data_IF_288176316183
#
_entry.id   IF_288176316183
#
_cell.length_a   1.000
_cell.length_b   1.000
_cell.length_c   1.000
_cell.angle_alpha   90.00
_cell.angle_beta   90.00
_cell.angle_gamma   90.00
#
_symmetry.space_group_name_H-M   'P 1'
#
loop_
_entity.id
_entity.type
_entity.pdbx_description
1 polymer ?
#
# COMPACT_ATOMS: atom_id res chain seq x y z
N UNK A 1 9.70 -10.68 21.98
CA UNK A 1 9.52 -10.69 20.82
C UNK A 1 10.89 -9.97 20.03
N UNK A 2 11.28 -10.18 18.94
CA UNK A 2 12.54 -9.89 18.11
C UNK A 2 12.31 -8.13 17.67
N UNK A 3 12.80 -6.91 17.48
CA UNK A 3 12.73 -6.11 16.41
C UNK A 3 13.49 -6.47 15.35
N UNK A 4 12.99 -6.65 14.17
CA UNK A 4 13.24 -6.99 13.12
C UNK A 4 13.21 -5.79 12.15
N UNK A 5 13.05 -4.09 12.30
CA UNK A 5 13.34 -3.11 11.77
C UNK A 5 13.81 -3.07 10.52
N UNK A 6 15.01 -3.57 10.52
CA UNK A 6 15.87 -3.36 8.78
C UNK A 6 15.83 -4.16 7.96
N UNK A 7 15.07 -5.75 8.46
CA UNK A 7 14.49 -6.61 7.60
C UNK A 7 13.45 -6.17 7.29
N UNK A 8 12.73 -5.68 7.65
CA UNK A 8 10.88 -5.07 6.78
C UNK A 8 11.66 -4.02 6.32
N UNK A 9 12.25 -2.84 6.73
CA UNK A 9 12.37 -1.59 5.81
C UNK A 9 13.39 -2.07 4.38
N UNK A 10 14.96 -3.19 4.62
CA UNK A 10 15.01 -3.72 3.19
C UNK A 10 14.47 -4.37 2.55
N UNK A 11 13.28 -5.15 2.80
CA UNK A 11 12.11 -5.64 2.06
C UNK A 11 11.47 -4.95 1.27
N UNK A 12 10.89 -3.94 2.06
CA UNK A 12 9.82 -2.53 2.01
C UNK A 12 10.82 -1.78 0.57
N UNK A 13 11.86 -1.82 0.95
CA UNK A 13 12.75 -0.65 0.21
C UNK A 13 14.14 -0.93 -0.07
N UNK A 14 14.34 -1.96 -1.50
CA UNK A 14 15.14 -2.35 -1.61
C UNK A 14 16.46 -1.37 -2.15
N UNK A 15 17.60 -1.41 -2.39
CA UNK A 15 18.21 -0.25 -3.00
C UNK A 15 18.22 0.02 -4.33
N UNK A 16 18.40 1.30 -4.69
CA UNK A 16 18.17 1.93 -6.01
C UNK A 16 19.27 1.42 -7.44
N UNK A 17 19.76 0.47 -6.99
CA UNK A 17 20.76 -0.05 -8.33
C UNK A 17 19.36 -1.39 -8.64
N UNK A 18 18.89 -2.26 -7.39
CA UNK A 18 17.96 -3.15 -7.93
C UNK A 18 16.95 -2.73 -8.52
N UNK A 19 16.18 -1.35 -8.20
CA UNK A 19 15.20 -0.79 -9.12
C UNK A 19 15.57 -0.53 -9.94
N UNK A 20 16.65 0.13 -10.34
CA UNK A 20 17.00 0.78 -11.63
C UNK A 20 17.68 -0.58 -12.85
N UNK A 21 17.55 -1.48 -12.61
CA UNK A 21 18.42 -2.34 -12.87
C UNK A 21 17.14 -2.91 -14.24
N UNK A 22 18.37 -2.91 -15.51
CA UNK A 22 17.70 -3.19 -16.78
C UNK A 22 18.73 -4.75 -16.94
N UNK A 23 17.94 -5.91 -17.53
CA UNK A 23 18.60 -6.98 -17.63
C UNK A 23 18.93 -6.66 -19.47
N UNK A 24 19.89 -7.53 -19.74
CA UNK A 24 20.56 -7.57 -21.39
C UNK A 24 19.93 -8.49 -21.74
N UNK A 25 18.54 -8.06 -22.57
CA UNK A 25 17.55 -9.16 -22.85
C UNK A 25 16.94 -8.69 -24.67
N UNK A 26 16.65 -10.07 -25.54
CA UNK A 26 16.25 -9.37 -26.93
C UNK A 26 14.94 -8.95 -26.93
N UNK A 27 13.92 -9.09 -25.58
CA UNK A 27 12.51 -8.70 -25.63
C UNK A 27 12.26 -7.55 -24.37
N UNK A 28 11.10 -7.01 -25.03
CA UNK A 28 10.56 -6.14 -23.85
C UNK A 28 10.59 -6.93 -22.34
N UNK A 29 11.44 -5.93 -21.64
CA UNK A 29 11.35 -6.51 -20.06
C UNK A 29 10.23 -5.93 -19.31
N UNK A 30 9.90 -6.25 -18.10
CA UNK A 30 8.83 -5.32 -17.10
C UNK A 30 9.64 -5.86 -15.87
N UNK A 31 10.56 -4.99 -15.44
CA UNK A 31 11.31 -5.29 -14.31
C UNK A 31 10.90 -4.50 -13.23
N UNK A 32 9.86 -3.43 -12.97
CA UNK A 32 8.79 -2.67 -11.60
C UNK A 32 8.96 -4.07 -10.68
N UNK A 33 9.39 -3.49 -10.10
CA UNK A 33 8.92 -4.21 -7.96
C UNK A 33 7.70 -4.02 -7.94
N UNK A 34 6.62 -4.46 -7.74
CA UNK A 34 5.51 -4.44 -6.68
C UNK A 34 5.94 -5.19 -5.54
N UNK A 35 5.31 -4.44 -4.14
CA UNK A 35 5.01 -4.69 -2.66
C UNK A 35 4.05 -4.35 -2.27
N UNK A 36 3.14 -5.58 -2.14
CA UNK A 36 1.16 -5.24 -1.67
C UNK A 36 1.75 -5.36 -0.52
N UNK A 37 1.31 -3.96 0.28
CA UNK A 37 1.33 -3.86 2.06
C UNK A 37 -0.13 -3.93 2.85
N UNK A 38 -0.60 -5.07 3.30
CA UNK A 38 -1.15 -4.82 4.05
C UNK A 38 -1.29 -4.02 5.46
N UNK A 39 -2.06 -2.69 6.12
CA UNK A 39 -1.86 -2.58 7.42
C UNK A 39 -3.52 -2.46 8.03
N UNK A 40 -3.26 -3.27 9.15
CA UNK A 40 -4.65 -3.68 10.03
C UNK A 40 -4.54 -3.41 11.12
N UNK A 41 -5.55 -2.49 11.23
CA UNK A 41 -5.88 -1.95 12.46
C UNK A 41 -7.28 -1.00 12.89
N UNK A 42 -7.50 -1.01 13.93
CA UNK A 42 -8.76 0.02 14.87
C UNK A 42 -8.87 1.66 14.35
N UNK A 43 -9.75 2.06 13.89
CA UNK A 43 -9.27 3.54 13.76
C UNK A 43 -8.89 3.93 14.99
N UNK A 44 -7.69 5.06 14.63
CA UNK A 44 -6.87 5.44 15.59
C UNK A 44 -6.05 4.92 16.05
N UNK A 45 -5.59 3.97 15.60
CA UNK A 45 -4.41 2.82 15.83
C UNK A 45 -3.39 3.38 15.53
N UNK A 46 -3.39 4.39 14.28
CA UNK A 46 -2.37 5.05 14.08
C UNK A 46 -1.57 4.33 12.38
N UNK A 47 -2.36 4.06 11.88
CA UNK A 47 -2.20 3.25 10.33
C UNK A 47 -1.44 4.18 9.64
N UNK A 48 -2.08 5.51 9.88
CA UNK A 48 -1.71 6.83 8.61
C UNK A 48 -0.10 6.86 9.13
N UNK A 49 -0.09 7.43 10.31
CA UNK A 49 1.49 7.81 11.04
C UNK A 49 2.41 6.72 10.63
N UNK A 50 2.31 5.36 10.68
CA UNK A 50 3.15 4.37 10.57
C UNK A 50 3.51 4.41 8.93
N UNK A 51 2.33 4.83 8.09
CA UNK A 51 2.85 5.20 6.67
C UNK A 51 3.77 6.37 6.26
N UNK A 52 3.23 7.24 7.05
CA UNK A 52 3.87 8.55 7.11
C UNK A 52 5.42 8.43 7.36
N UNK A 53 5.45 7.13 8.50
CA UNK A 53 7.24 7.37 8.75
C UNK A 53 7.46 6.12 7.57
N UNK A 54 7.10 5.04 7.34
CA UNK A 54 7.59 4.44 5.93
C UNK A 54 8.14 5.35 4.90
N UNK A 55 7.26 6.15 4.73
CA UNK A 55 7.35 7.29 3.02
C UNK A 55 8.55 8.17 3.84
N UNK A 56 9.48 8.65 4.82
CA UNK A 56 10.05 9.47 5.41
C UNK A 56 11.50 8.80 5.35
N UNK A 57 11.27 7.38 5.76
CA UNK A 57 12.39 6.37 5.50
C UNK A 57 13.03 6.15 3.89
N UNK A 58 11.76 6.20 3.19
CA UNK A 58 11.97 5.98 1.90
C UNK A 58 12.77 7.31 0.88
N UNK A 59 12.39 8.42 1.71
CA UNK A 59 12.65 9.93 1.47
C UNK A 59 14.01 9.95 1.76
N UNK A 60 14.25 9.31 3.31
CA UNK A 60 15.81 9.73 3.71
C UNK A 60 16.44 8.81 2.68
N UNK A 61 16.16 7.51 2.32
CA UNK A 61 16.83 6.39 1.53
C UNK A 61 17.23 6.98 0.32
N UNK A 62 15.94 7.51 -0.62
CA UNK A 62 15.92 7.89 -1.94
C UNK A 62 16.75 8.92 -2.57
N UNK A 63 16.04 10.25 -1.51
CA UNK A 63 15.93 11.34 -1.63
C UNK A 63 14.87 11.54 -2.59
N UNK A 64 14.32 13.09 -2.01
CA UNK A 64 12.93 13.55 -2.54
C UNK A 64 12.52 13.66 -3.33
N UNK A 65 12.98 13.92 -4.87
CA UNK A 65 13.91 13.80 -6.22
C UNK A 65 12.64 12.78 -6.90
N UNK A 66 13.54 11.34 -6.01
CA UNK A 66 13.30 10.22 -6.41
C UNK A 66 11.77 9.23 -5.92
N UNK A 67 11.07 10.14 -5.17
CA UNK A 67 10.10 9.51 -4.73
C UNK A 67 8.77 10.27 -4.83
N UNK A 68 7.54 9.26 -4.86
CA UNK A 68 6.35 9.84 -5.12
C UNK A 68 5.42 9.31 -4.13
N UNK A 69 4.78 10.17 -3.39
CA UNK A 69 3.79 9.07 -2.41
C UNK A 69 2.66 9.85 -2.47
N UNK A 70 1.23 9.19 -2.54
CA UNK A 70 -0.07 9.45 -2.54
C UNK A 70 -0.82 8.79 -2.08
N UNK A 71 -2.11 9.60 -1.80
CA UNK A 71 -3.20 8.99 -0.25
C UNK A 71 -4.30 8.73 -0.77
N UNK A 72 -5.33 8.08 -1.08
CA UNK A 72 -6.91 7.86 -1.59
C UNK A 72 -7.47 7.83 0.50
N UNK A 73 -7.55 8.51 0.80
CA UNK A 73 -8.86 8.52 2.13
C UNK A 73 -9.43 7.68 2.38
N UNK A 74 -10.41 7.16 1.17
CA UNK A 74 -11.41 6.84 1.20
C UNK A 74 -11.34 5.54 0.44
N UNK A 75 -10.71 4.80 0.40
CA UNK A 75 -9.68 3.82 -0.20
C UNK A 75 -10.31 3.32 -1.82
N UNK A 76 -10.48 4.20 -2.21
CA UNK A 76 -10.28 4.44 -3.65
C UNK A 76 -9.08 3.78 -4.39
N UNK A 77 -9.37 3.14 -5.30
CA UNK A 77 -7.82 1.69 -5.56
C UNK A 77 -7.60 2.82 -6.67
N UNK A 78 -9.36 2.78 -7.13
CA UNK A 78 -9.04 3.38 -9.25
C UNK A 78 -8.31 5.11 -8.68
N UNK A 79 -8.32 5.83 -7.87
CA UNK A 79 -7.86 6.64 -7.51
C UNK A 79 -6.36 7.13 -7.68
N UNK A 80 -5.89 6.42 -6.56
CA UNK A 80 -4.45 5.66 -7.02
C UNK A 80 -3.79 5.17 -8.17
N UNK A 81 -4.35 4.60 -8.78
CA UNK A 81 -4.34 4.00 -10.17
C UNK A 81 -4.30 5.09 -11.34
N UNK A 82 -5.41 6.15 -11.27
CA UNK A 82 -5.07 6.95 -12.31
C UNK A 82 -4.18 8.08 -12.21
N UNK A 83 -4.57 8.56 -10.87
CA UNK A 83 -4.15 9.97 -10.62
C UNK A 83 -2.68 10.43 -9.33
N UNK A 84 -2.58 9.05 -8.84
CA UNK A 84 -1.25 8.61 -7.50
C UNK A 84 -0.04 8.05 -7.92
N UNK A 85 0.01 8.07 -9.30
CA UNK A 85 1.64 7.76 -9.76
C UNK A 85 2.14 9.16 -11.14
N UNK A 86 3.24 9.19 -11.17
CA UNK A 86 4.13 9.90 -12.08
C UNK A 86 5.42 9.25 -12.16
N UNK A 87 6.26 9.90 -13.40
CA UNK A 87 7.64 9.68 -13.63
C UNK A 87 9.17 8.96 -13.07
N UNK A 88 8.82 9.24 -11.31
CA UNK A 88 9.61 8.77 -10.64
C UNK A 88 9.57 7.55 -10.14
N UNK A 89 11.07 6.73 -9.83
CA UNK A 89 11.41 5.42 -9.82
C UNK A 89 10.73 4.84 -8.25
N UNK A 90 10.40 5.86 -7.60
CA UNK A 90 9.93 5.10 -6.18
C UNK A 90 8.52 5.82 -6.26
N UNK A 91 7.06 4.64 -6.33
CA UNK A 91 5.52 5.34 -5.83
C UNK A 91 5.45 4.36 -4.90
N UNK A 92 5.08 5.18 -3.85
CA UNK A 92 4.32 4.90 -2.55
C UNK A 92 2.67 4.95 -2.47
N UNK A 93 2.35 3.81 -3.26
CA UNK A 93 0.39 4.86 -2.82
C UNK A 93 0.01 3.97 -1.61
N UNK A 94 -0.82 4.81 -0.73
CA UNK A 94 -1.74 4.90 0.23
C UNK A 94 -3.12 4.72 0.28
N UNK A 95 -3.78 3.42 0.12
CA UNK A 95 -5.14 3.75 -0.13
C UNK A 95 -6.11 3.40 1.52
N UNK A 96 -6.16 4.84 2.35
CA UNK A 96 -6.62 4.72 3.63
C UNK A 96 -7.94 3.73 3.18
N UNK A 97 -8.27 3.23 4.66
CA UNK A 97 -9.76 2.40 5.12
C UNK A 97 -10.15 2.10 3.71
N UNK A 98 -9.84 0.83 2.86
CA UNK A 98 -10.28 -0.26 1.94
C UNK A 98 -11.12 -0.82 2.24
N UNK A 99 -11.94 -1.02 3.55
CA UNK A 99 -12.82 -1.67 3.98
C UNK A 99 -14.04 -0.32 3.79
N UNK A 100 -14.49 0.42 4.01
CA UNK A 100 -15.52 1.36 3.74
C UNK A 100 -16.03 1.46 2.43
N UNK A 101 -15.56 1.15 1.45
CA UNK A 101 -16.22 1.18 0.01
C UNK A 101 -15.37 0.01 -0.51
N UNK A 102 -16.74 -0.81 -0.82
CA UNK A 102 -16.17 -2.07 -2.05
C UNK A 102 -15.51 -1.35 -3.31
N UNK A 103 -14.60 -1.89 -3.58
CA UNK A 103 -13.58 -1.58 -5.03
C UNK A 103 -14.00 -1.85 -5.88
N UNK A 104 -14.45 -1.54 -7.31
CA UNK A 104 -14.95 -1.82 -8.20
C UNK A 104 -14.07 -3.10 -8.84
N UNK A 105 -14.81 -4.01 -9.81
CA UNK A 105 -13.84 -5.02 -9.90
C UNK A 105 -13.19 -5.03 -10.89
N UNK A 106 -13.11 -3.80 -11.77
CA UNK A 106 -12.34 -3.48 -12.42
C UNK A 106 -11.14 -2.54 -12.03
N UNK A 107 -11.13 -1.97 -10.70
CA UNK A 107 -10.16 -1.39 -10.07
C UNK A 107 -9.12 -2.30 -9.67
N UNK A 108 -9.96 -3.44 -8.92
CA UNK A 108 -9.35 -4.71 -8.82
C UNK A 108 -8.37 -5.58 -8.79
N UNK A 109 -8.83 -5.63 -10.54
CA UNK A 109 -8.28 -6.21 -11.79
C UNK A 109 -7.02 -5.43 -12.33
N UNK A 110 -7.29 -3.80 -12.10
CA UNK A 110 -6.24 -2.64 -12.53
C UNK A 110 -5.12 -2.76 -11.47
N UNK A 111 -5.57 -2.87 -10.09
CA UNK A 111 -4.36 -2.89 -9.10
C UNK A 111 -3.37 -4.47 -9.42
N UNK A 112 -4.07 -5.25 -9.62
CA UNK A 112 -3.05 -6.52 -10.17
C UNK A 112 -1.97 -6.13 -11.54
N UNK A 113 -2.52 -5.49 -12.33
CA UNK A 113 -1.75 -4.89 -13.66
C UNK A 113 -1.01 -3.79 -13.22
N UNK A 114 -0.72 -3.41 -11.99
CA UNK A 114 -0.46 -2.29 -11.86
C UNK A 114 1.27 -1.89 -12.11
N UNK A 115 1.99 -2.99 -12.56
CA UNK A 115 3.02 -2.65 -13.42
C UNK A 115 3.00 -2.28 -14.56
N UNK A 116 1.90 -3.12 -15.43
CA UNK A 116 1.67 -2.52 -16.65
C UNK A 116 0.67 -1.33 -16.79
N UNK A 117 -0.06 -0.67 -15.97
CA UNK A 117 -0.57 0.64 -15.89
C UNK A 117 -0.02 1.55 -15.84
N UNK A 118 1.52 1.46 -14.68
CA UNK A 118 2.70 2.75 -14.74
C UNK A 118 3.37 2.46 -16.12
N UNK A 119 3.71 1.52 -16.83
CA UNK A 119 4.36 1.27 -17.55
C UNK A 119 3.70 2.22 -19.09
N UNK A 120 2.41 2.36 -18.80
CA UNK A 120 1.68 2.85 -19.74
C UNK A 120 1.49 3.82 -20.06
N UNK A 121 1.46 4.24 -18.33
CA UNK A 121 1.97 5.61 -18.39
C UNK A 121 3.06 6.95 -18.37
N UNK A 122 4.19 5.76 -17.81
CA UNK A 122 5.59 6.41 -17.83
C UNK A 122 6.11 5.82 -18.78
N UNK A 123 6.15 5.28 -19.22
CA UNK A 123 6.90 4.39 -20.61
C UNK A 123 7.93 3.53 -19.90
N UNK A 124 8.30 3.49 -18.61
CA UNK A 124 9.36 3.18 -17.57
C UNK A 124 9.41 1.63 -17.70
N UNK A 125 10.11 0.88 -17.59
CA UNK A 125 10.03 -0.60 -17.14
C UNK A 125 10.42 -0.98 -16.16
N UNK A 126 11.49 0.16 -15.44
CA UNK A 126 12.26 -0.28 -14.03
C UNK A 126 11.59 0.47 -12.98
N UNK A 127 10.83 0.63 -11.82
CA UNK A 127 10.39 1.22 -10.80
C UNK A 127 10.31 0.23 -9.32
N UNK A 128 9.82 0.85 -8.29
CA UNK A 128 9.36 0.73 -6.55
C UNK A 128 7.91 0.57 -6.96
N UNK A 129 7.06 -0.03 -6.63
CA UNK A 129 5.84 0.31 -6.33
C UNK A 129 5.57 -0.36 -5.25
N UNK A 130 5.15 0.73 -4.07
CA UNK A 130 4.67 0.10 -3.23
C UNK A 130 3.39 0.23 -2.93
N UNK A 131 2.45 -0.58 -2.45
CA UNK A 131 1.21 0.00 -2.55
C UNK A 131 0.88 -0.83 -0.29
N UNK A 132 0.03 0.43 0.10
CA UNK A 132 -0.31 0.05 1.69
C UNK A 132 -1.50 0.20 1.30
N UNK A 133 -2.27 -0.73 1.92
CA UNK A 133 -3.95 -1.14 2.06
C UNK A 133 -4.63 -1.16 3.48
N UNK A 134 -5.08 -0.15 4.33
CA UNK A 134 -5.50 -0.30 5.39
C UNK A 134 -6.83 -0.31 5.55
N UNK A 135 -6.98 -1.52 6.24
CA UNK A 135 -8.09 -2.38 6.55
C UNK A 135 -8.60 -2.30 8.31
N UNK A 136 -9.53 -1.64 8.39
CA UNK A 136 -10.18 -2.11 10.14
C UNK A 136 -10.74 -3.33 10.43
N UNK A 137 -11.57 -4.09 8.95
CA UNK A 137 -11.36 -5.17 9.40
C UNK A 137 -10.89 -6.19 8.10
N UNK A 138 -9.86 -7.41 8.75
CA UNK A 138 -9.52 -8.05 7.35
C UNK A 138 -10.20 -8.54 6.68
N UNK A 139 -11.18 -9.50 7.46
CA UNK A 139 -12.40 -10.25 6.40
C UNK A 139 -13.22 -9.31 5.50
N UNK A 140 -13.03 -8.06 5.76
CA UNK A 140 -14.02 -7.26 5.33
C UNK A 140 -13.32 -6.39 3.45
N UNK A 141 -12.20 -7.05 4.01
CA UNK A 141 -11.11 -6.67 2.42
C UNK A 141 -11.67 -7.67 0.91
N UNK A 142 -11.50 -6.64 -0.18
CA UNK A 142 -12.22 -7.99 -0.69
C UNK A 142 -10.82 -9.46 -0.97
N UNK A 143 -11.30 -10.31 -1.22
CA UNK A 143 -10.57 -11.70 -0.97
C UNK A 143 -9.71 -11.54 -2.29
N UNK A 144 -8.97 -11.03 -3.05
CA UNK A 144 -8.04 -11.39 -3.55
C UNK A 144 -6.99 -10.04 -3.44
N UNK A 145 -7.87 -8.95 -2.28
CA UNK A 145 -6.75 -8.04 -1.58
C UNK A 145 -5.95 -8.59 -0.36
N UNK A 146 -6.85 -9.17 0.12
CA UNK A 146 -6.26 -10.44 1.67
C UNK A 146 -5.56 -11.51 1.00
N UNK A 147 -5.63 -11.86 0.02
CA UNK A 147 -4.56 -13.17 -0.21
C UNK A 147 -3.39 -12.84 -0.94
N UNK A 148 -3.24 -11.54 -1.61
CA UNK A 148 -1.59 -11.61 -2.43
C UNK A 148 -1.16 -10.23 -1.65
N UNK A 149 -0.73 -10.42 -0.65
CA UNK A 149 0.36 -9.29 0.27
C UNK A 149 1.34 -9.95 0.39
N UNK A 150 2.34 -9.16 0.34
CA UNK A 150 3.78 -9.22 0.43
C UNK A 150 4.63 -9.60 1.95
N UNK A 151 3.37 -8.43 2.95
CA UNK A 151 3.44 -7.85 4.00
C UNK A 151 2.25 -7.30 4.73
N UNK A 152 2.07 -8.16 5.93
CA UNK A 152 1.40 -7.42 6.41
C UNK A 152 1.93 -6.71 7.83
N UNK A 153 1.56 -4.82 8.29
CA UNK A 153 1.58 -4.91 9.54
C UNK A 153 0.26 -4.52 10.04
N UNK A 154 0.21 -5.39 11.26
CA UNK A 154 -1.06 -5.39 12.26
C UNK A 154 -0.46 -4.04 13.93
N UNK A 155 -1.76 -3.00 13.61
CA UNK A 155 -1.76 -2.21 14.15
C UNK A 155 -2.63 -1.77 15.80
N UNK A 156 -3.48 -3.15 15.62
CA UNK A 156 -3.94 -3.77 16.42
C UNK A 156 -4.68 -4.46 16.80
N UNK A 157 -4.83 -5.51 18.19
CA UNK A 157 -5.49 -6.32 18.45
C UNK A 157 -7.14 -6.98 17.87
N UNK A 158 -7.20 -8.20 17.12
CA UNK A 158 -9.01 -7.48 16.84
C UNK A 158 -9.77 -8.17 18.09
N UNK A 159 -11.16 -7.24 17.51
CA UNK A 159 -11.96 -7.80 18.79
C UNK A 159 -12.92 -9.29 18.21
N UNK A 160 -13.21 -9.28 17.68
CA UNK A 160 -13.66 -10.08 16.38
C UNK A 160 -13.42 -11.41 16.21
N UNK A 161 -13.68 -12.04 16.56
CA UNK A 161 -13.12 -14.17 16.58
C UNK A 161 -12.60 -14.08 15.08
N UNK A 162 -12.78 -14.23 14.32
CA UNK A 162 -12.85 -14.04 12.31
C UNK A 162 -11.04 -13.16 12.51
N UNK A 163 -11.15 -11.82 12.62
CA UNK A 163 -10.58 -11.09 11.96
C UNK A 163 -8.93 -11.61 13.15
N UNK A 164 -9.10 -11.76 14.57
CA UNK A 164 -8.59 -12.62 15.41
C UNK A 164 -7.70 -13.72 15.42
N UNK A 165 -8.77 -14.66 14.57
CA UNK A 165 -8.05 -15.83 14.10
C UNK A 165 -7.14 -15.82 13.01
N UNK A 166 -7.24 -14.36 12.18
CA UNK A 166 -6.34 -14.60 10.82
C UNK A 166 -5.13 -14.27 11.15
N UNK A 167 -5.51 -12.62 12.25
CA UNK A 167 -4.27 -11.90 11.81
C UNK A 167 -3.14 -12.91 13.37
N UNK A 168 -3.67 -13.50 14.15
CA UNK A 168 -3.37 -14.26 14.98
C UNK A 168 -2.39 -15.68 14.56
N UNK A 169 -2.85 -16.27 12.80
CA UNK A 169 -1.63 -17.07 12.51
C UNK A 169 -0.67 -15.96 11.78
N UNK A 170 -0.70 -14.79 11.46
CA UNK A 170 0.06 -13.86 11.01
C UNK A 170 1.45 -13.66 12.20
N UNK A 171 1.07 -12.87 13.36
CA UNK A 171 1.80 -12.27 14.32
C UNK A 171 2.46 -13.44 15.11
N UNK A 172 1.41 -14.35 15.22
CA UNK A 172 1.29 -15.19 17.02
C UNK A 172 0.66 -14.66 18.07
N UNK A 173 0.60 -15.97 18.56
CA UNK A 173 0.05 -15.12 20.59
C UNK A 173 0.93 -14.47 20.82
N UNK A 174 1.69 -14.47 20.81
CA UNK A 174 3.01 -13.13 21.54
C UNK A 174 2.43 -11.69 20.63
N UNK A 175 2.15 -12.46 19.57
CA UNK A 175 1.97 -10.82 18.97
C UNK A 175 0.84 -10.03 18.98
N UNK A 176 -0.19 -10.85 19.28
CA UNK A 176 -1.48 -10.32 19.49
C UNK A 176 -1.79 -9.60 21.09
N UNK A 177 -0.90 -10.45 22.03
CA UNK A 177 -0.78 -10.20 23.92
C UNK A 177 0.09 -8.98 23.49
N UNK A 178 1.03 -8.84 22.64
CA UNK A 178 1.79 -7.61 22.77
C UNK A 178 1.08 -6.17 21.96
N UNK A 179 0.25 -6.25 21.21
CA UNK A 179 -0.14 -5.27 20.62
C UNK A 179 -1.34 -4.71 21.42
N UNK A 180 -2.11 -5.78 22.55
CA UNK A 180 -2.85 -5.44 23.31
C UNK A 180 -2.46 -4.51 24.62
N UNK A 181 -1.27 -4.91 25.23
CA UNK A 181 -0.42 -3.98 25.89
C UNK A 181 -0.04 -2.21 24.81
N UNK A 182 0.55 -2.26 24.16
CA UNK A 182 0.46 -1.58 23.11
C UNK A 182 -0.70 -0.50 22.87
N UNK A 183 -1.66 -0.97 22.80
CA UNK A 183 -2.87 -0.48 22.79
C UNK A 183 -3.67 0.40 24.12
N UNK A 184 -3.42 -0.14 24.85
CA UNK A 184 -3.94 0.46 26.18
C UNK A 184 -3.02 1.41 26.51
N UNK A 185 -1.86 1.40 26.39
CA UNK A 185 -0.25 2.19 26.92
C UNK A 185 -0.86 3.37 25.75
N UNK A 186 -0.96 3.38 24.63
CA UNK A 186 -0.85 4.35 23.71
C UNK A 186 -2.15 5.65 24.03
N UNK A 187 -2.95 5.09 24.92
CA UNK A 187 -3.87 6.61 25.37
C UNK A 187 -2.77 7.40 26.24
N UNK A 188 -1.69 7.16 26.96
CA UNK A 188 -1.04 7.51 27.77
C UNK A 188 -0.09 8.15 27.14
N UNK A 189 0.86 7.22 26.16
CA UNK A 189 2.08 7.27 25.94
C UNK A 189 1.91 7.63 24.15
N UNK A 190 2.15 8.18 23.61
CA UNK A 190 1.55 8.37 22.46
C UNK A 190 3.19 8.43 21.65
N UNK A 191 4.31 7.95 22.46
CA UNK A 191 5.31 7.61 21.94
C UNK A 191 5.64 6.02 21.23
N UNK A 192 4.51 5.54 22.01
CA UNK A 192 4.71 4.10 21.67
C UNK A 192 3.90 3.36 20.33
N UNK A 193 3.01 4.87 19.44
CA UNK A 193 2.88 4.78 18.31
C UNK A 193 4.07 4.39 17.06
N UNK A 194 5.19 4.17 17.76
CA UNK A 194 6.55 4.00 17.17
C UNK A 194 6.41 2.35 16.64
N UNK A 195 5.60 1.27 17.32
CA UNK A 195 5.84 0.00 17.46
C UNK A 195 4.28 -0.52 16.66
N UNK A 196 4.44 -1.28 15.85
CA UNK A 196 3.98 -2.24 14.70
C UNK A 196 4.42 -3.75 15.11
N UNK A 197 3.48 -4.68 15.06
CA UNK A 197 3.95 -6.00 14.37
C UNK A 197 4.02 -6.46 13.27
N UNK A 198 4.74 -7.07 12.70
CA UNK A 198 4.52 -7.36 11.22
C UNK A 198 4.87 -8.98 11.23
N UNK A 199 4.24 -9.37 9.53
CA UNK A 199 4.36 -10.95 9.31
C UNK A 199 5.15 -10.06 7.36
N UNK A 200 6.56 -11.20 7.08
CA UNK A 200 6.22 -11.58 5.85
C UNK A 200 6.14 -13.17 5.80
N UNK A 201 5.99 -13.20 4.47
CA UNK A 201 6.19 -14.94 4.34
C UNK A 201 7.61 -15.60 4.96
N UNK A 202 8.67 -15.09 5.40
CA UNK A 202 9.85 -15.78 6.29
C UNK A 202 10.18 -14.98 7.54
N UNK A 203 9.54 -14.01 8.17
CA UNK A 203 10.00 -13.64 9.21
C UNK A 203 8.56 -12.55 9.74
N UNK A 204 8.20 -12.82 11.23
CA UNK A 204 7.30 -11.97 11.87
C UNK A 204 8.48 -11.42 13.08
N UNK A 205 7.85 -9.92 13.46
CA UNK A 205 8.58 -9.49 14.79
C UNK A 205 8.04 -7.94 14.81
N UNK A 206 8.57 -7.52 15.71
CA UNK A 206 8.05 -6.18 16.01
C UNK A 206 9.09 -5.18 14.82
N UNK A 207 8.27 -4.16 14.14
CA UNK A 207 8.91 -3.12 13.71
C UNK A 207 8.77 -2.22 14.71
N UNK A 208 9.89 -0.83 14.78
CA UNK A 208 10.21 0.18 14.97
C UNK A 208 10.31 1.32 14.49
N UNK A 209 9.41 1.73 14.56
CA UNK A 209 9.32 2.99 13.39
C UNK A 209 9.19 4.32 14.09
N UNK A 210 10.21 5.77 13.82
CA UNK A 210 9.91 6.71 14.61
C UNK A 210 8.71 7.23 14.17
N UNK A 211 8.02 8.34 14.85
CA UNK A 211 6.77 9.14 14.11
C UNK A 211 7.47 10.22 13.08
N UNK A 212 6.82 10.29 11.79
CA UNK A 212 7.18 10.91 10.82
C UNK A 212 7.73 12.57 11.54
N UNK A 213 8.68 13.03 10.97
CA UNK A 213 9.24 14.55 10.82
C UNK A 213 8.10 15.24 10.29
N UNK A 214 8.50 14.60 8.85
CA UNK A 214 7.59 15.44 7.90
C UNK A 214 6.67 14.62 7.34
N UNK A 215 5.41 14.84 6.83
CA UNK A 215 4.62 14.55 5.87
C UNK A 215 4.43 14.53 4.64
N UNK A 216 5.27 13.65 3.38
CA UNK A 216 5.20 13.24 2.23
C UNK A 216 4.32 12.91 1.46
N UNK A 217 3.27 12.12 2.06
CA UNK A 217 2.09 11.99 1.34
C UNK A 217 1.31 13.36 0.65
N UNK A 218 0.97 12.87 -0.18
CA UNK A 218 -0.01 13.75 -1.13
C UNK A 218 -1.16 13.61 -1.02
N UNK A 219 -2.01 13.85 -0.87
CA UNK A 219 -3.43 13.36 -0.89
C UNK A 219 -4.39 13.82 -2.07
N UNK A 220 -4.73 12.99 -2.78
CA UNK A 220 -5.53 13.02 -3.76
C UNK A 220 -6.92 13.48 -3.85
N UNK A 221 -7.59 14.17 -4.38
CA UNK A 221 -8.81 14.61 -4.10
C UNK A 221 -9.91 14.11 -5.68
N UNK A 222 -10.88 13.79 -5.50
CA UNK A 222 -11.77 13.31 -6.50
C UNK A 222 -11.94 14.27 -7.66
N UNK A 223 -11.56 15.45 -7.59
CA UNK A 223 -11.89 16.89 -8.34
C UNK A 223 -10.81 16.70 -9.60
N UNK A 224 -9.77 15.77 -9.27
CA UNK A 224 -8.56 16.35 -10.53
C UNK A 224 -8.09 15.25 -11.07
N UNK A 225 -9.29 14.53 -11.75
CA UNK A 225 -8.69 13.99 -13.33
C UNK A 225 -8.06 14.77 -14.71
N UNK A 226 -6.92 14.12 -14.97
CA UNK A 226 -6.40 14.71 -15.56
C UNK A 226 -7.31 14.60 -16.93
N UNK A 227 -7.58 15.54 -17.87
CA UNK A 227 -8.24 15.24 -19.31
C UNK A 227 -7.67 14.15 -19.84
N UNK A 228 -6.40 13.31 -19.86
CA UNK A 228 -6.29 11.90 -20.69
C UNK A 228 -7.06 11.27 -20.14
N UNK A 229 -7.72 10.84 -19.13
CA UNK A 229 -8.42 9.69 -18.57
C UNK A 229 -9.50 10.14 -19.35
N UNK A 230 -10.26 10.99 -19.28
CA UNK A 230 -11.77 11.09 -19.99
C UNK A 230 -11.70 10.84 -21.28
N UNK A 231 -10.33 11.23 -21.83
CA UNK A 231 -10.41 10.79 -23.36
C UNK A 231 -10.67 9.45 -24.12
N UNK A 232 -10.18 8.76 -22.84
CA UNK A 232 -9.86 6.90 -23.06
C UNK A 232 -11.15 6.22 -22.82
N UNK A 233 -12.03 6.68 -21.84
CA UNK A 233 -13.37 6.89 -21.14
C UNK A 233 -14.56 6.86 -22.38
N UNK A 234 -14.40 8.06 -23.43
CA UNK A 234 -15.18 7.93 -24.41
C UNK A 234 -15.15 7.60 -25.81
N UNK A 235 -14.28 6.67 -25.70
CA UNK A 235 -14.27 5.26 -27.03
C UNK A 235 -14.39 4.52 -27.03
N UNK A 236 -15.66 3.64 -25.90
CA UNK A 236 -15.98 2.00 -25.99
C UNK A 236 -17.78 2.76 -25.88
N UNK A 237 -18.21 3.74 -26.09
CA UNK A 237 -19.45 3.82 -25.89
C UNK A 237 -19.89 4.62 -27.13
N UNK A 238 -20.25 4.19 -27.84
CA UNK A 238 -20.88 4.36 -29.51
C UNK A 238 -20.29 3.38 -30.61
N UNK A 239 -21.14 2.59 -31.02
CA UNK A 239 -22.09 2.75 -32.52
C UNK A 239 -22.60 1.07 -32.59
N UNK A 240 -23.42 0.89 -32.04
CA UNK A 240 -24.88 0.02 -33.01
C UNK A 240 -26.30 0.30 -32.53
N UNK A 241 -26.72 1.37 -33.02
CA UNK A 241 -27.96 1.71 -33.32
C UNK A 241 -28.17 1.81 -34.56
N UNK A 242 -29.05 0.74 -34.79
CA UNK A 242 -29.01 0.29 -36.51
C UNK A 242 -30.73 -1.42 -36.47
N UNK A 243 -31.77 -1.29 -36.78
CA UNK A 243 -32.98 0.15 -36.85
C UNK A 243 -34.01 -0.79 -36.84
N UNK A 244 -35.09 0.13 -36.28
CA UNK A 244 -35.90 -0.37 -36.49
C UNK A 244 -36.67 -0.19 -37.83
N UNK A 245 -37.20 -1.60 -38.44
CA UNK A 245 -38.86 -1.51 -39.30
C UNK A 245 -39.31 -2.81 -39.03
#
# INVERSE_FOLDING_TARGET
MKNLTDYFLGKLFPDLEQILYTPETSYSTNNIIHRNVVIYGKPGSGKTEAIRACVEKAVEKYGREKVNSSLARNGELGLLLESGMDDKPVQILFADNVTLVKPKKVDIQNFFKIRHYYRMLTGNNNALLVTFLAAHRFHGMDISLRTDFDLLLARSSPTNPWDNNIIKRFIGEEGISLMEVLEEERETRRKLYRFSMFYSKRKKGLLELPLARKNYLQELDEYHLPEAVLKSSLFEGNVSSRGML
#
